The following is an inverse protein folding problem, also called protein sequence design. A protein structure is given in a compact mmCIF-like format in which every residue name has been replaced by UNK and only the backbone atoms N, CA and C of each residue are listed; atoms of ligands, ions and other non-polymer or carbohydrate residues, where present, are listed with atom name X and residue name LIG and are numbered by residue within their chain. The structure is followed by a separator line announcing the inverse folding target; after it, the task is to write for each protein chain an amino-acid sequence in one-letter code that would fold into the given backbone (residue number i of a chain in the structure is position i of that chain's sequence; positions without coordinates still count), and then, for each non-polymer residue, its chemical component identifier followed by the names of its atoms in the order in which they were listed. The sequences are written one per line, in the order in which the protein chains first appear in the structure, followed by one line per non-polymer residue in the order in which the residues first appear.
data_IF_389956359684
#
_entry.id   IF_389956359684
#
_cell.length_a   1.000
_cell.length_b   1.000
_cell.length_c   1.000
_cell.angle_alpha   90.00
_cell.angle_beta   90.00
_cell.angle_gamma   90.00
#
_symmetry.space_group_name_H-M   'P 1'
#
loop_
_entity.id
_entity.type
_entity.pdbx_description
1 polymer ?
#
# COMPACT_ATOMS: atom_id res chain seq x y z
N UNK A 1 -18.07 -8.29 -6.18
CA UNK A 1 -17.74 -8.73 -7.18
C UNK A 1 -17.73 -7.99 -8.41
N UNK A 2 -18.23 -6.08 -9.06
CA UNK A 2 -17.93 -5.95 -9.90
C UNK A 2 -16.65 -5.03 -9.85
N UNK A 3 -16.14 -5.28 -8.54
CA UNK A 3 -14.72 -4.17 -8.36
C UNK A 3 -13.86 -5.65 -8.80
N UNK A 4 -13.64 -6.56 -8.47
CA UNK A 4 -12.63 -7.55 -8.82
C UNK A 4 -13.17 -8.37 -9.67
N UNK A 5 -14.04 -7.64 -10.49
CA UNK A 5 -14.29 -8.06 -11.82
C UNK A 5 -13.22 -6.93 -12.98
N UNK A 6 -13.55 -6.04 -12.54
CA UNK A 6 -12.63 -4.86 -13.02
C UNK A 6 -11.59 -4.80 -13.09
N UNK A 7 -10.63 -5.22 -11.42
CA UNK A 7 -9.44 -5.46 -10.93
C UNK A 7 -9.01 -6.37 -11.86
N UNK A 8 -9.44 -7.29 -12.38
CA UNK A 8 -9.02 -8.76 -13.17
C UNK A 8 -8.67 -7.85 -14.72
N UNK A 9 -9.76 -7.74 -14.93
CA UNK A 9 -9.87 -6.93 -16.10
C UNK A 9 -8.71 -5.91 -16.55
N UNK A 10 -8.51 -4.97 -15.74
CA UNK A 10 -7.52 -4.15 -15.86
C UNK A 10 -6.05 -5.27 -15.95
N UNK A 11 -5.72 -5.58 -14.72
CA UNK A 11 -4.60 -6.61 -14.99
C UNK A 11 -4.35 -7.39 -16.01
N UNK A 12 -5.55 -7.61 -16.66
CA UNK A 12 -5.39 -8.74 -17.79
C UNK A 12 -4.92 -7.35 -19.16
N UNK A 13 -5.20 -6.42 -19.10
CA UNK A 13 -4.86 -5.65 -20.07
C UNK A 13 -3.59 -4.59 -19.73
N UNK A 14 -3.41 -4.82 -18.76
CA UNK A 14 -1.85 -4.57 -18.32
C UNK A 14 -0.87 -5.71 -18.51
N UNK A 15 -0.73 -6.68 -18.27
CA UNK A 15 -0.84 -7.49 -18.74
C UNK A 15 -0.42 -7.84 -20.32
N UNK A 16 -1.29 -8.03 -21.05
CA UNK A 16 -1.20 -7.92 -22.79
C UNK A 16 -0.43 -6.38 -22.92
N UNK A 17 -0.60 -5.53 -22.73
CA UNK A 17 0.33 -4.76 -23.44
C UNK A 17 1.57 -4.55 -22.93
N UNK A 18 1.90 -4.37 -21.69
CA UNK A 18 3.65 -5.06 -21.13
C UNK A 18 4.12 -6.08 -22.16
N UNK A 19 2.88 -6.77 -22.32
CA UNK A 19 3.96 -7.92 -23.46
C UNK A 19 4.20 -7.95 -24.52
N UNK A 20 3.71 -6.94 -25.30
CA UNK A 20 3.77 -6.34 -26.33
C UNK A 20 4.59 -5.31 -26.73
N UNK A 21 5.05 -4.51 -25.77
CA UNK A 21 5.57 -3.48 -25.62
C UNK A 21 5.24 -2.53 -26.27
N UNK A 22 3.90 -1.92 -25.94
CA UNK A 22 3.08 -0.69 -26.14
C UNK A 22 3.44 0.10 -25.21
N UNK A 23 3.85 1.19 -25.91
CA UNK A 23 3.16 2.45 -25.02
C UNK A 23 2.25 2.93 -24.41
N UNK A 24 2.04 2.86 -23.17
CA UNK A 24 1.00 2.93 -22.66
C UNK A 24 0.98 3.71 -21.17
N UNK A 25 -0.67 4.25 -20.38
CA UNK A 25 -0.01 4.32 -19.42
C UNK A 25 -0.55 3.25 -18.34
N UNK A 26 -0.22 3.01 -17.57
CA UNK A 26 -0.16 2.54 -16.32
C UNK A 26 -0.69 3.28 -15.12
N UNK A 27 -1.09 2.20 -14.30
CA UNK A 27 -1.34 3.40 -12.95
C UNK A 27 -0.85 2.80 -11.87
N UNK A 28 0.51 3.44 -11.59
CA UNK A 28 1.28 2.80 -10.70
C UNK A 28 0.96 3.38 -8.89
N UNK A 29 1.27 2.35 -8.20
CA UNK A 29 1.40 2.66 -6.48
C UNK A 29 2.68 2.45 -5.97
N UNK A 30 3.47 3.73 -6.07
CA UNK A 30 4.39 3.47 -5.11
C UNK A 30 4.37 3.23 -3.22
N UNK A 31 5.18 2.84 -2.62
CA UNK A 31 5.39 2.67 -1.20
C UNK A 31 5.71 3.88 -1.02
N UNK A 32 5.45 4.37 0.27
CA UNK A 32 5.61 5.34 0.78
C UNK A 32 6.88 6.00 0.94
N UNK A 33 6.75 7.35 1.02
CA UNK A 33 8.33 8.25 0.78
C UNK A 33 8.83 7.75 2.48
N UNK A 34 10.39 7.66 2.40
CA UNK A 34 11.50 7.65 2.94
C UNK A 34 10.90 8.54 4.79
N UNK A 35 10.54 10.07 4.47
CA UNK A 35 10.07 10.39 5.06
C UNK A 35 8.40 10.04 6.32
N UNK A 36 7.79 9.86 4.90
CA UNK A 36 6.52 9.25 5.80
C UNK A 36 6.73 8.24 6.73
N UNK A 37 7.48 7.13 5.89
CA UNK A 37 8.16 5.65 6.96
C UNK A 37 8.39 5.52 7.85
N UNK A 38 9.41 6.90 8.10
CA UNK A 38 10.02 7.50 9.36
C UNK A 38 8.72 7.67 10.46
N UNK A 39 8.28 8.65 9.98
CA UNK A 39 6.81 9.51 11.00
C UNK A 39 5.98 8.35 11.25
N UNK A 40 5.84 7.34 10.41
CA UNK A 40 5.01 6.40 10.57
C UNK A 40 5.19 5.21 11.77
N UNK A 41 6.76 5.23 11.37
CA UNK A 41 7.22 4.28 12.18
C UNK A 41 7.46 4.80 14.05
N UNK A 42 7.42 5.70 13.61
CA UNK A 42 8.16 6.78 14.92
C UNK A 42 6.33 6.52 15.85
N UNK A 43 5.47 6.97 15.18
CA UNK A 43 3.92 6.99 15.76
C UNK A 43 3.63 5.46 16.27
N UNK A 44 4.29 4.53 15.50
CA UNK A 44 3.63 3.40 15.83
C UNK A 44 4.36 2.97 17.08
N UNK A 45 5.92 3.13 17.43
CA UNK A 45 6.43 3.00 18.11
C UNK A 45 6.09 3.59 19.56
N UNK A 46 5.39 4.56 19.66
CA UNK A 46 4.50 5.18 20.51
C UNK A 46 3.39 4.21 21.25
N UNK A 47 3.03 3.42 20.80
CA UNK A 47 2.02 2.79 20.98
C UNK A 47 2.15 0.93 21.04
N UNK A 48 3.93 1.26 21.10
CA UNK A 48 4.58 -0.17 21.09
C UNK A 48 4.21 -1.41 19.76
N UNK A 49 3.50 -1.07 19.09
CA UNK A 49 3.85 -1.10 17.63
C UNK A 49 4.63 -1.74 16.74
N UNK A 50 5.17 -2.06 15.37
CA UNK A 50 6.31 -1.94 14.77
C UNK A 50 5.25 -2.53 13.04
N UNK A 51 6.06 -1.70 11.94
CA UNK A 51 5.87 -2.21 10.49
C UNK A 51 6.71 -3.15 10.43
N UNK A 52 6.96 -3.93 9.56
CA UNK A 52 7.66 -4.81 9.05
C UNK A 52 8.42 -4.68 7.89
N UNK A 53 9.26 -5.27 7.00
CA UNK A 53 9.54 -5.00 6.25
C UNK A 53 11.02 -3.87 5.52
N UNK A 54 11.38 -3.39 6.53
CA UNK A 54 12.59 -2.48 6.41
C UNK A 54 12.04 -1.42 6.04
N UNK A 55 13.28 -0.62 4.93
CA UNK A 55 12.95 -0.13 4.50
C UNK A 55 11.68 0.26 3.14
N UNK A 56 11.79 -0.77 2.90
CA UNK A 56 10.90 -1.16 1.46
C UNK A 56 9.81 -2.03 1.77
N UNK A 57 8.83 -1.60 2.89
CA UNK A 57 7.93 -2.50 3.45
C UNK A 57 6.53 -2.68 2.32
N UNK A 58 6.32 -4.13 2.45
CA UNK A 58 5.35 -4.53 1.11
C UNK A 58 4.15 -5.02 1.59
N UNK A 59 2.96 -4.72 0.78
CA UNK A 59 1.41 -4.75 1.32
C UNK A 59 1.09 -5.73 1.84
N UNK A 60 1.70 -6.98 2.30
CA UNK A 60 2.18 -7.94 2.97
C UNK A 60 2.09 -7.28 4.81
N UNK A 61 3.08 -6.70 4.95
CA UNK A 61 3.83 -6.19 6.27
C UNK A 61 2.57 -5.21 6.59
N UNK A 62 1.94 -4.57 6.00
CA UNK A 62 1.25 -3.79 6.08
C UNK A 62 -0.48 -4.73 6.76
N UNK A 63 -0.60 -5.75 6.07
CA UNK A 63 -1.72 -6.89 6.50
C UNK A 63 -1.19 -7.08 7.70
N UNK A 64 0.10 -7.76 7.83
CA UNK A 64 0.05 -8.35 9.42
C UNK A 64 -0.06 -7.01 10.46
N UNK A 65 0.57 -5.99 10.43
CA UNK A 65 -0.19 -4.77 11.53
C UNK A 65 -1.47 -4.55 11.56
N UNK A 66 -2.10 -4.44 10.70
CA UNK A 66 -3.63 -4.80 10.26
C UNK A 66 -4.46 -5.72 11.07
N UNK A 67 -4.03 -6.71 11.05
CA UNK A 67 -4.65 -7.64 12.32
C UNK A 67 -3.92 -7.68 13.44
N UNK A 68 -2.86 -7.51 13.28
CA UNK A 68 -2.35 -7.24 14.97
C UNK A 68 -3.34 -6.20 15.78
N UNK A 69 -3.09 -5.05 14.88
CA UNK A 69 -4.60 -4.23 15.62
C UNK A 69 -6.06 -4.16 15.37
N UNK A 70 -6.32 -5.32 15.20
CA UNK A 70 -7.74 -5.30 15.26
C UNK A 70 -8.74 -5.23 16.17
N UNK A 71 -8.55 -5.66 16.88
CA UNK A 71 -9.07 -5.73 18.25
C UNK A 71 -8.71 -4.58 19.50
N UNK A 72 -7.98 -3.56 18.85
CA UNK A 72 -7.64 -2.47 20.20
C UNK A 72 -8.30 -1.53 19.50
N UNK A 73 -8.74 -0.60 20.61
CA UNK A 73 -9.51 0.68 20.67
C UNK A 73 -9.10 1.37 19.70
N UNK A 74 -7.59 1.70 19.47
CA UNK A 74 -7.42 2.55 18.84
C UNK A 74 -6.74 2.32 16.95
N UNK A 75 -7.62 0.87 16.97
CA UNK A 75 -7.07 0.82 15.28
C UNK A 75 -7.89 1.44 14.35
N UNK A 76 -8.76 1.88 14.38
CA UNK A 76 -9.42 2.73 12.91
C UNK A 76 -8.05 4.23 12.99
N UNK A 77 -7.83 4.87 14.48
CA UNK A 77 -6.66 5.94 14.29
C UNK A 77 -5.40 5.23 14.04
N UNK A 78 -4.69 4.40 14.04
CA UNK A 78 -3.62 3.26 13.68
C UNK A 78 -3.66 3.03 11.82
N UNK A 79 -4.72 2.77 11.35
CA UNK A 79 -5.41 2.80 9.68
C UNK A 79 -5.28 4.20 9.11
N UNK A 80 -5.39 5.02 9.84
CA UNK A 80 -5.58 6.38 9.23
C UNK A 80 -4.21 6.74 9.07
N UNK A 81 -3.42 6.59 9.51
CA UNK A 81 -1.92 6.59 10.04
C UNK A 81 -1.23 6.21 9.14
N UNK A 82 -1.70 4.87 8.67
CA UNK A 82 -0.84 3.62 7.89
C UNK A 82 -1.36 4.83 6.46
N UNK A 83 -2.96 4.61 6.01
CA UNK A 83 -3.01 5.35 4.65
C UNK A 83 -2.26 6.70 4.18
N UNK A 84 -1.96 7.55 5.53
CA UNK A 84 -1.57 8.71 5.08
C UNK A 84 -0.40 8.59 4.66
N UNK A 85 0.57 7.44 5.55
CA UNK A 85 1.87 7.57 5.13
C UNK A 85 2.09 7.11 3.50
N UNK A 86 1.10 6.13 3.04
CA UNK A 86 1.38 5.84 1.51
C UNK A 86 1.29 7.20 0.69
N UNK A 87 1.81 6.56 -0.63
CA UNK A 87 2.10 7.83 -1.58
C UNK A 87 0.72 7.43 -2.36
N UNK A 88 0.53 8.59 -3.44
CA UNK A 88 -0.50 8.48 -3.90
C UNK A 88 -0.56 8.07 -5.51
N UNK A 89 -1.30 7.44 -5.80
CA UNK A 89 -1.70 6.75 -7.24
C UNK A 89 -1.31 7.39 -8.55
N UNK A 90 0.13 7.34 -9.39
CA UNK A 90 -0.07 8.14 -10.34
C UNK A 90 0.12 7.45 -11.73
N UNK A 91 -0.52 7.86 -13.24
CA UNK A 91 0.04 7.06 -13.98
C UNK A 91 0.84 7.48 -15.09
N UNK A 92 1.67 6.70 -15.10
CA UNK A 92 3.50 6.65 -15.55
C UNK A 92 3.15 5.82 -17.16
N UNK A 93 4.08 6.16 -17.99
CA UNK A 93 4.59 5.57 -19.12
C UNK A 93 5.29 3.90 -18.86
#
# INVERSE_FOLDING_TARGET
IIEECMLCANVAAANFLDSHDLPVLFRVHEGPKEQKLENLRLYLGELGLGLGGGLKPQPNDYQVLMSQIADRPDAHLVQIMMLRSLSQAMYQP
#
